data_IF_139537454090
#
_entry.id   IF_139537454090
#
_cell.length_a   1.000
_cell.length_b   1.000
_cell.length_c   1.000
_cell.angle_alpha   90.00
_cell.angle_beta   90.00
_cell.angle_gamma   90.00
#
_symmetry.space_group_name_H-M   'P 1'
#
loop_
_entity.id
_entity.type
_entity.pdbx_description
1 polymer ?
#
# COMPACT_ATOMS: atom_id res chain seq x y z
N UNK A 1 23.46 -22.77 -10.98
CA UNK A 1 22.91 -21.47 -9.39
C UNK A 1 22.06 -22.65 -9.09
N UNK A 2 22.67 -22.83 -7.44
CA UNK A 2 21.89 -23.64 -6.12
C UNK A 2 20.77 -22.68 -6.01
N UNK A 3 19.85 -24.12 -6.11
CA UNK A 3 18.29 -23.93 -5.43
C UNK A 3 18.06 -23.54 -4.07
N UNK A 4 18.22 -22.20 -3.70
CA UNK A 4 18.15 -21.25 -2.67
C UNK A 4 19.35 -21.33 -1.37
N UNK A 5 18.90 -21.02 -0.48
CA UNK A 5 20.05 -20.89 0.30
C UNK A 5 19.75 -22.60 1.10
N UNK A 6 21.24 -22.83 1.94
CA UNK A 6 20.94 -23.86 2.55
C UNK A 6 20.26 -23.23 3.99
N UNK A 7 19.72 -24.75 4.54
CA UNK A 7 18.76 -24.07 5.96
C UNK A 7 19.10 -23.44 6.88
N UNK A 8 20.63 -23.27 7.75
CA UNK A 8 20.83 -22.81 8.39
C UNK A 8 20.54 -20.91 8.37
N UNK A 9 21.49 -20.51 7.24
CA UNK A 9 21.43 -19.87 6.64
C UNK A 9 20.51 -18.85 6.58
N UNK A 10 19.23 -20.02 5.67
CA UNK A 10 18.00 -19.65 5.28
C UNK A 10 16.87 -18.99 6.39
N UNK A 11 16.80 -19.46 7.57
CA UNK A 11 16.24 -18.80 8.91
C UNK A 11 16.68 -17.51 8.78
N UNK A 12 17.89 -17.46 8.75
CA UNK A 12 18.43 -15.89 9.15
C UNK A 12 18.13 -14.69 8.12
N UNK A 13 17.93 -15.54 6.92
CA UNK A 13 17.80 -14.75 5.79
C UNK A 13 15.99 -14.26 5.76
N UNK A 14 15.31 -15.04 5.87
CA UNK A 14 13.84 -15.19 6.41
C UNK A 14 13.10 -14.52 7.05
N UNK A 15 13.79 -14.47 8.72
CA UNK A 15 13.99 -13.67 9.83
C UNK A 15 14.23 -12.00 9.56
N UNK A 16 15.56 -11.75 8.78
CA UNK A 16 15.85 -10.67 8.02
C UNK A 16 14.65 -9.92 7.06
N UNK A 17 14.49 -10.53 6.21
CA UNK A 17 13.36 -10.19 5.10
C UNK A 17 11.99 -9.41 6.23
N UNK A 18 11.51 -10.77 7.04
CA UNK A 18 10.50 -10.60 7.91
C UNK A 18 10.22 -9.18 8.58
N UNK A 19 11.21 -9.34 9.20
CA UNK A 19 12.13 -8.16 10.77
C UNK A 19 11.80 -7.11 9.47
N UNK A 20 12.15 -6.26 8.10
CA UNK A 20 12.44 -5.61 7.58
C UNK A 20 11.07 -5.13 6.80
N UNK A 21 10.00 -6.01 6.37
CA UNK A 21 8.76 -5.95 6.23
C UNK A 21 8.02 -5.45 7.22
N UNK A 22 8.11 -6.05 8.34
CA UNK A 22 7.28 -5.57 9.66
C UNK A 22 7.55 -4.29 9.87
N UNK A 23 8.91 -3.82 9.84
CA UNK A 23 9.29 -2.44 10.03
C UNK A 23 8.31 -1.35 9.02
N UNK A 24 8.71 -1.45 7.95
CA UNK A 24 7.70 -0.53 6.91
C UNK A 24 6.28 -0.53 7.62
N UNK A 25 5.23 -1.52 8.07
CA UNK A 25 4.10 -1.85 7.42
C UNK A 25 3.94 -1.34 9.06
N UNK A 26 4.53 -1.76 9.94
CA UNK A 26 4.27 -1.14 11.48
C UNK A 26 4.42 0.60 11.43
N UNK A 27 4.97 1.04 11.01
CA UNK A 27 5.56 2.35 10.86
C UNK A 27 4.54 2.82 10.29
N UNK A 28 4.16 2.49 8.99
CA UNK A 28 2.86 2.96 8.82
C UNK A 28 1.57 2.87 9.05
N UNK A 29 1.03 1.97 10.23
CA UNK A 29 -0.15 2.10 10.89
C UNK A 29 -0.02 2.68 11.66
N UNK A 30 1.35 2.82 12.48
CA UNK A 30 1.20 3.17 14.22
C UNK A 30 1.04 4.74 13.68
N UNK A 31 1.28 5.66 12.38
CA UNK A 31 1.18 6.80 12.47
C UNK A 31 -0.15 7.24 12.50
N UNK A 32 -0.78 6.45 11.24
CA UNK A 32 -2.56 6.70 11.43
C UNK A 32 -2.55 6.89 13.01
N UNK A 33 -2.42 6.16 14.05
CA UNK A 33 -3.37 6.41 15.43
C UNK A 33 -2.39 7.77 16.38
N UNK A 34 -1.69 7.87 15.62
CA UNK A 34 -0.37 9.05 16.77
C UNK A 34 -1.15 10.64 15.61
N UNK A 35 -1.52 10.82 14.47
CA UNK A 35 -2.35 11.81 13.55
C UNK A 35 -2.32 13.01 14.83
N UNK A 36 -3.79 12.56 15.70
CA UNK A 36 -4.64 13.43 16.36
C UNK A 36 -3.39 14.03 17.40
N UNK A 37 -2.96 12.87 18.36
CA UNK A 37 -1.48 13.75 19.09
C UNK A 37 -0.65 14.58 18.28
N UNK A 38 -0.33 13.88 17.21
CA UNK A 38 0.93 15.07 16.65
C UNK A 38 0.37 16.27 15.97
N UNK A 39 -0.85 16.47 15.64
CA UNK A 39 -1.97 17.60 15.37
C UNK A 39 -1.60 18.39 16.47
N UNK A 40 -2.12 18.20 17.61
CA UNK A 40 -2.41 19.01 19.07
C UNK A 40 -1.08 19.11 19.41
N UNK A 41 0.08 18.60 19.74
CA UNK A 41 1.01 18.54 19.82
C UNK A 41 2.08 19.44 19.45
N UNK A 42 2.03 19.67 17.83
CA UNK A 42 2.91 20.56 16.77
C UNK A 42 1.69 22.30 16.86
N UNK A 43 1.11 21.85 17.04
CA UNK A 43 -0.64 23.57 17.20
C UNK A 43 -0.66 23.60 15.31
N UNK A 44 -1.16 22.52 14.88
CA UNK A 44 -1.50 22.30 13.39
C UNK A 44 -3.20 21.78 13.01
N UNK A 45 -3.15 21.92 12.04
CA UNK A 45 -4.76 21.60 11.54
C UNK A 45 -4.46 20.11 11.65
N UNK A 46 -5.77 19.52 11.66
CA UNK A 46 -6.17 18.19 11.34
C UNK A 46 -5.83 17.94 9.84
N UNK A 47 -6.31 18.35 9.18
CA UNK A 47 -5.75 17.93 7.86
C UNK A 47 -4.30 18.22 7.22
N UNK A 48 -3.66 19.84 7.59
CA UNK A 48 -2.23 19.38 7.38
C UNK A 48 -1.64 18.38 8.30
N UNK A 49 -1.96 17.75 9.32
CA UNK A 49 -0.74 16.70 9.88
C UNK A 49 -0.76 15.20 9.01
N UNK A 50 -2.00 15.48 8.29
CA UNK A 50 -2.36 14.28 7.91
C UNK A 50 -1.15 13.97 6.40
N UNK A 51 -0.42 15.15 5.80
CA UNK A 51 0.69 15.23 5.20
C UNK A 51 1.86 14.33 5.92
N UNK A 52 1.73 13.93 6.74
CA UNK A 52 2.72 13.12 7.46
C UNK A 52 2.84 11.90 6.99
N UNK A 53 1.25 10.99 6.45
CA UNK A 53 1.10 10.08 5.68
C UNK A 53 1.25 10.19 4.55
N UNK A 54 0.71 11.22 3.46
CA UNK A 54 0.33 11.05 2.35
C UNK A 54 2.20 11.62 1.80
N UNK A 55 3.09 12.26 2.73
CA UNK A 55 4.33 12.48 2.12
C UNK A 55 5.32 11.03 1.60
N UNK A 56 4.99 10.67 3.20
CA UNK A 56 5.16 8.82 2.96
C UNK A 56 4.92 8.33 2.19
N UNK A 57 3.94 8.26 2.11
CA UNK A 57 3.49 7.71 0.61
C UNK A 57 3.52 8.06 -0.62
N UNK A 58 3.40 9.23 -0.94
CA UNK A 58 3.72 9.27 -2.32
C UNK A 58 5.53 9.22 -2.39
N UNK A 59 5.71 9.58 -1.39
CA UNK A 59 7.66 9.47 -2.18
C UNK A 59 7.65 7.82 -1.88
N UNK A 60 6.76 6.79 -1.35
CA UNK A 60 7.52 5.44 -1.59
C UNK A 60 6.67 4.49 -3.00
N UNK A 61 5.61 5.38 -3.62
CA UNK A 61 5.21 5.24 -5.10
C UNK A 61 5.61 5.54 -6.00
N UNK A 62 6.70 6.87 -5.64
CA UNK A 62 7.42 7.55 -6.45
C UNK A 62 8.90 6.85 -6.66
N UNK A 63 9.52 6.20 -5.74
CA UNK A 63 10.49 5.13 -5.73
C UNK A 63 10.66 4.21 -5.57
N UNK A 64 9.58 3.48 -5.96
CA UNK A 64 9.42 1.65 -5.12
C UNK A 64 9.95 0.94 -6.56
N UNK A 65 9.00 1.56 -7.74
CA UNK A 65 9.97 0.86 -9.23
C UNK A 65 11.14 1.52 -9.59
N UNK A 66 11.89 2.89 -9.12
CA UNK A 66 12.96 3.25 -9.62
C UNK A 66 13.93 2.59 -8.84
N UNK A 67 13.91 2.08 -7.59
CA UNK A 67 14.95 1.46 -6.60
C UNK A 67 14.64 -0.21 -6.84
N UNK A 68 13.67 -0.73 -7.46
CA UNK A 68 14.20 -1.99 -7.76
C UNK A 68 14.65 -2.09 -9.20
N UNK A 69 14.72 -1.25 -9.83
CA UNK A 69 16.07 -1.38 -11.34
C UNK A 69 17.49 -0.93 -10.89
N UNK A 70 17.20 -0.06 -9.82
CA UNK A 70 18.86 0.11 -8.87
C UNK A 70 18.89 -0.99 -8.33
N UNK A 71 18.32 -1.65 -7.41
CA UNK A 71 18.51 -2.74 -6.77
C UNK A 71 19.59 -3.88 -7.94
N UNK A 72 18.77 -4.58 -9.04
CA UNK A 72 19.19 -4.83 -10.08
C UNK A 72 20.56 -4.60 -10.13
N UNK A 73 20.97 -3.54 -10.37
CA UNK A 73 22.30 -3.14 -10.78
C UNK A 73 23.14 -3.10 -9.79
N UNK A 74 23.12 -2.40 -8.66
CA UNK A 74 23.96 -2.28 -7.68
C UNK A 74 24.12 -3.24 -6.46
N UNK A 75 23.21 -4.15 -6.32
CA UNK A 75 22.65 -5.31 -5.77
C UNK A 75 21.72 -5.62 -4.98
N UNK A 76 20.61 -6.45 -5.03
CA UNK A 76 19.96 -6.16 -4.22
C UNK A 76 20.07 -6.06 -2.38
N UNK A 77 20.95 -7.42 -1.94
CA UNK A 77 21.27 -7.29 -0.65
C UNK A 77 21.55 -5.67 -0.46
N UNK A 78 22.47 -4.75 -1.07
CA UNK A 78 23.19 -3.92 -0.62
C UNK A 78 21.88 -2.14 -0.76
N UNK A 79 20.76 -2.51 -1.47
CA UNK A 79 19.61 -2.17 -1.87
C UNK A 79 18.99 -2.11 -0.47
N UNK A 80 18.77 -3.13 0.03
CA UNK A 80 17.85 -3.38 1.02
C UNK A 80 18.51 -3.41 2.20
N UNK A 81 20.01 -3.37 2.52
CA UNK A 81 20.31 -3.13 3.78
C UNK A 81 20.29 -1.85 4.24
N UNK A 82 21.02 -0.98 3.13
CA UNK A 82 21.22 0.47 2.86
C UNK A 82 19.70 1.21 3.08
N UNK A 83 18.28 0.83 2.20
CA UNK A 83 17.29 1.32 2.58
C UNK A 83 17.01 1.22 4.04
N UNK A 84 17.10 -0.08 4.61
CA UNK A 84 17.34 -0.20 6.28
C UNK A 84 17.89 0.90 6.98
N UNK A 85 19.52 1.64 6.78
CA UNK A 85 20.03 1.95 7.59
C UNK A 85 19.53 3.38 7.57
N UNK A 86 18.97 3.92 6.54
CA UNK A 86 18.46 5.34 6.13
C UNK A 86 17.19 5.16 7.22
N UNK A 87 16.41 4.61 6.90
CA UNK A 87 15.02 4.11 7.26
C UNK A 87 15.03 4.68 8.78
N UNK A 88 15.85 3.43 9.52
CA UNK A 88 16.50 3.73 11.20
C UNK A 88 16.74 5.01 10.97
N UNK A 89 17.93 5.74 10.58
CA UNK A 89 18.44 6.80 10.91
C UNK A 89 17.65 7.98 10.96
N UNK A 90 16.58 8.31 9.74
CA UNK A 90 15.58 9.41 9.53
C UNK A 90 14.62 8.75 10.71
N UNK A 91 13.82 7.52 11.45
CA UNK A 91 12.82 7.44 12.68
C UNK A 91 13.85 7.89 13.75
N UNK A 92 15.12 8.21 13.80
CA UNK A 92 15.94 8.69 15.58
C UNK A 92 15.77 9.87 14.79
N UNK A 93 15.71 10.41 13.89
CA UNK A 93 15.28 12.41 13.47
C UNK A 93 13.83 12.29 14.05
N UNK A 94 13.04 11.60 14.07
CA UNK A 94 11.57 11.89 14.38
C UNK A 94 11.42 12.73 16.14
N UNK A 95 12.88 12.38 17.12
CA UNK A 95 12.59 12.91 17.95
C UNK A 95 13.04 14.22 17.96
N UNK A 96 13.75 14.96 17.29
CA UNK A 96 13.72 16.30 17.32
C UNK A 96 13.08 17.30 16.33
N UNK A 97 12.19 16.22 16.08
CA UNK A 97 10.63 17.57 15.27
C UNK A 97 10.35 18.41 15.82
N UNK A 98 10.75 19.12 16.06
CA UNK A 98 9.64 20.48 16.69
C UNK A 98 8.83 20.96 15.69
N UNK A 99 8.50 20.73 14.63
CA UNK A 99 7.64 21.80 13.65
C UNK A 99 7.20 20.38 12.58
N UNK A 100 6.02 20.33 11.87
CA UNK A 100 5.77 19.41 10.82
C UNK A 100 6.45 20.26 9.32
N UNK A 101 7.08 21.15 8.80
CA UNK A 101 7.79 20.73 8.09
C UNK A 101 9.10 19.76 7.90
N UNK A 102 9.71 20.02 9.41
CA UNK A 102 10.79 19.13 9.80
C UNK A 102 10.50 17.90 9.87
N UNK A 103 9.47 17.24 10.24
CA UNK A 103 8.83 15.92 10.15
C UNK A 103 8.41 15.70 9.13
N UNK A 104 7.78 16.21 8.15
CA UNK A 104 7.71 16.25 6.78
C UNK A 104 8.66 15.61 5.73
N UNK A 105 9.83 16.39 5.97
CA UNK A 105 10.83 16.17 5.58
C UNK A 105 11.80 14.53 5.88
N UNK A 106 11.93 14.40 7.41
CA UNK A 106 11.98 12.82 7.79
C UNK A 106 11.32 12.22 7.23
N UNK A 107 9.85 12.19 7.06
CA UNK A 107 9.15 11.26 7.08
C UNK A 107 9.46 10.85 4.58
N UNK A 108 9.72 11.70 4.36
CA UNK A 108 10.52 11.45 2.57
C UNK A 108 11.68 11.19 2.84
N UNK A 109 12.36 11.23 4.08
CA UNK A 109 13.55 10.64 3.88
C UNK A 109 13.58 8.99 4.66
N UNK A 110 12.81 8.53 5.44
CA UNK A 110 11.91 7.38 6.18
C UNK A 110 11.47 6.71 4.41
N UNK A 111 10.46 7.29 3.88
CA UNK A 111 10.25 6.71 2.57
C UNK A 111 11.42 6.25 1.50
N UNK A 112 12.03 7.09 0.99
CA UNK A 112 13.52 6.61 0.45
C UNK A 112 14.12 5.46 1.11
N UNK A 113 13.91 5.01 2.53
CA UNK A 113 14.77 4.04 3.25
C UNK A 113 13.54 2.71 2.73
N UNK A 114 12.21 2.72 3.20
CA UNK A 114 11.34 2.05 2.94
C UNK A 114 10.97 1.50 1.13
N UNK A 115 11.53 2.24 0.44
CA UNK A 115 11.11 2.07 -0.99
C UNK A 115 12.72 1.17 -1.09
N UNK A 116 13.58 1.32 -0.39
CA UNK A 116 14.66 0.48 -0.75
C UNK A 116 14.77 -0.70 -0.57
N UNK A 117 13.64 -1.04 0.79
CA UNK A 117 13.35 -2.21 1.17
C UNK A 117 12.44 -2.98 0.62
N UNK A 118 11.09 -2.41 0.47
CA UNK A 118 10.31 -2.91 -0.28
C UNK A 118 10.38 -3.47 -1.38
N UNK A 119 11.13 -2.93 -2.27
CA UNK A 119 11.43 -2.53 -3.76
C UNK A 119 12.08 -4.36 -4.15
N UNK A 120 12.93 -4.46 -3.49
CA UNK A 120 13.61 -5.58 -4.07
C UNK A 120 13.55 -6.74 -2.67
N UNK A 121 12.40 -7.00 -1.78
CA UNK A 121 12.67 -7.54 -0.91
C UNK A 121 11.55 -9.38 -1.50
N UNK A 122 10.81 -8.99 -2.42
CA UNK A 122 10.45 -10.08 -3.54
C UNK A 122 11.78 -10.99 -3.86
N UNK A 123 12.45 -10.11 -4.54
CA UNK A 123 12.99 -10.70 -5.50
C UNK A 123 14.52 -11.48 -4.30
N UNK A 124 14.86 -11.21 -2.98
CA UNK A 124 15.44 -11.53 -2.22
C UNK A 124 14.86 -12.81 -1.79
N UNK A 125 13.37 -12.79 -1.74
CA UNK A 125 12.92 -14.28 -0.68
C UNK A 125 12.40 -15.35 -2.01
N UNK A 126 12.62 -14.88 -3.64
CA UNK A 126 12.57 -15.93 -4.70
C UNK A 126 14.21 -16.39 -4.41
N UNK A 127 15.36 -15.43 -4.17
CA UNK A 127 16.71 -16.03 -3.60
C UNK A 127 16.89 -16.85 -2.43
N UNK A 128 16.46 -16.76 -1.51
CA UNK A 128 16.35 -17.25 -0.49
C UNK A 128 16.00 -18.42 -0.31
N UNK A 129 14.53 -18.75 -1.08
CA UNK A 129 14.03 -20.03 -1.25
C UNK A 129 14.45 -21.11 -2.35
N UNK A 130 14.06 -22.49 -2.63
CA UNK A 130 14.30 -23.49 -3.28
C UNK A 130 13.00 -23.34 -4.40
N UNK A 131 13.10 -23.32 -5.51
CA UNK A 131 11.57 -22.80 -6.27
C UNK A 131 10.48 -23.45 -5.59
N UNK A 132 10.65 -25.15 -5.83
CA UNK A 132 9.84 -25.98 -4.71
C UNK A 132 9.00 -24.98 -4.08
N UNK A 133 9.76 -24.71 -2.66
CA UNK A 133 9.22 -23.89 -1.71
C UNK A 133 8.93 -22.15 -1.85
N UNK A 134 9.01 -21.56 -2.91
CA UNK A 134 8.43 -20.24 -3.28
C UNK A 134 7.49 -19.47 -3.00
N UNK A 135 5.97 -20.04 -2.89
CA UNK A 135 4.68 -20.28 -2.54
C UNK A 135 4.69 -20.17 -0.78
N UNK A 136 5.68 -20.94 -0.47
CA UNK A 136 6.02 -21.32 1.59
C UNK A 136 6.53 -20.17 1.44
N UNK A 137 7.57 -19.39 1.41
CA UNK A 137 7.95 -18.31 1.61
C UNK A 137 6.96 -17.00 1.33
N UNK A 138 6.82 -17.10 0.64
CA UNK A 138 5.86 -15.54 0.06
C UNK A 138 4.28 -15.47 0.90
N UNK A 139 4.17 -16.99 1.59
CA UNK A 139 3.10 -17.42 2.70
C UNK A 139 3.86 -16.70 3.79
N UNK A 140 4.61 -17.25 4.08
CA UNK A 140 5.02 -16.64 5.62
C UNK A 140 5.24 -14.90 5.44
N UNK A 141 5.97 -14.59 4.16
CA UNK A 141 6.59 -13.12 4.36
C UNK A 141 4.39 -12.33 4.17
N UNK A 142 3.88 -12.81 3.53
CA UNK A 142 1.89 -12.44 3.79
C UNK A 142 1.56 -12.12 5.24
N UNK A 143 1.75 -13.43 5.97
CA UNK A 143 1.52 -13.70 7.81
C UNK A 143 2.48 -12.86 8.50
N UNK A 144 3.81 -12.05 7.99
CA UNK A 144 4.04 -11.52 8.62
C UNK A 144 3.78 -9.56 8.81
N UNK A 145 3.78 -9.33 6.95
CA UNK A 145 2.80 -8.25 6.99
C UNK A 145 1.51 -8.25 7.48
N UNK A 146 0.75 -9.16 7.41
CA UNK A 146 -0.58 -8.75 7.71
C UNK A 146 -0.64 -9.24 9.19
N UNK A 147 -0.10 -9.69 10.05
CA UNK A 147 0.22 -9.28 11.37
C UNK A 147 0.60 -8.19 12.11
N UNK A 148 1.92 -7.62 11.36
CA UNK A 148 2.23 -6.31 10.95
C UNK A 148 1.20 -5.04 11.44
N UNK A 149 0.87 -5.92 10.85
CA UNK A 149 -0.67 -4.33 9.81
C UNK A 149 -1.83 -4.41 11.20
N UNK A 150 -1.91 -5.48 11.79
CA UNK A 150 -2.80 -6.05 12.95
C UNK A 150 -2.31 -5.36 14.15
N UNK A 151 -1.35 -5.45 14.48
CA UNK A 151 -0.59 -5.06 15.54
C UNK A 151 -0.38 -3.28 15.28
N UNK A 152 0.14 -2.82 14.49
CA UNK A 152 0.16 -1.33 14.62
C UNK A 152 -0.76 -0.48 15.09
N UNK A 153 -1.73 -0.39 15.24
CA UNK A 153 -2.85 0.18 15.75
C UNK A 153 -2.99 0.18 17.31
N UNK A 154 -2.68 -1.19 17.89
CA UNK A 154 -2.54 -1.28 18.74
C UNK A 154 -1.20 -1.13 19.63
N UNK A 155 -0.33 -1.22 19.33
CA UNK A 155 1.35 -0.43 19.40
C UNK A 155 1.30 0.82 19.07
N UNK A 156 1.05 1.58 18.41
CA UNK A 156 0.60 3.01 18.34
C UNK A 156 0.12 3.68 19.51
N UNK A 157 -1.31 3.24 19.70
CA UNK A 157 -2.03 3.53 20.83
C UNK A 157 -1.42 3.38 22.10
N UNK A 158 -0.79 1.84 22.77
CA UNK A 158 -0.10 1.96 24.27
C UNK A 158 1.03 2.67 24.22
N UNK A 159 1.90 2.99 22.83
CA UNK A 159 3.03 3.83 23.19
C UNK A 159 2.25 5.17 23.64
N UNK A 160 1.41 5.91 22.86
CA UNK A 160 0.98 7.21 23.41
C UNK A 160 0.47 7.19 24.92
N UNK A 161 0.14 5.84 25.06
CA UNK A 161 -0.16 5.94 26.80
C UNK A 161 0.65 5.99 27.35
N UNK A 162 2.18 5.68 27.53
CA UNK A 162 3.27 5.94 28.40
C UNK A 162 4.30 7.04 27.60
N UNK A 163 4.29 7.65 26.74
CA UNK A 163 5.18 7.83 25.89
C UNK A 163 4.89 9.23 24.70
N UNK A 164 5.70 10.50 24.64
CA UNK A 164 5.45 11.52 23.70
C UNK A 164 6.04 10.32 22.33
N UNK A 165 4.84 11.08 21.26
CA UNK A 165 4.23 10.71 20.11
C UNK A 165 5.84 10.26 19.48
N UNK A 166 6.86 10.95 19.70
CA UNK A 166 8.68 10.25 18.41
C UNK A 166 8.43 8.71 18.84
N UNK A 167 8.10 8.31 19.79
CA UNK A 167 8.44 6.98 20.64
C UNK A 167 7.63 6.35 19.71
N UNK A 168 6.24 6.32 19.22
CA UNK A 168 5.73 5.64 18.09
C UNK A 168 6.62 5.15 16.78
N UNK A 169 7.34 6.46 16.31
CA UNK A 169 7.97 5.86 15.51
C UNK A 169 9.13 4.91 15.54
N UNK A 170 9.82 5.20 16.92
CA UNK A 170 10.70 4.40 17.52
C UNK A 170 10.24 3.15 17.42
N UNK A 171 8.96 2.67 18.08
CA UNK A 171 8.86 1.18 17.89
C UNK A 171 9.06 0.46 16.52
N UNK A 172 9.41 1.12 15.80
CA UNK A 172 9.98 0.04 14.68
C UNK A 172 11.00 0.00 14.71
N UNK A 173 12.00 0.24 15.34
CA UNK A 173 13.72 0.33 15.24
C UNK A 173 14.01 -0.81 15.53
N UNK A 174 13.38 -1.88 16.62
CA UNK A 174 14.04 -2.88 17.42
C UNK A 174 14.02 -4.04 16.16
N UNK A 175 12.73 -3.88 14.76
CA UNK A 175 13.03 -4.65 13.84
C UNK A 175 13.83 -4.40 12.66
N UNK A 176 14.54 -3.33 12.71
CA UNK A 176 15.21 -2.58 12.13
C UNK A 176 16.15 -3.00 12.49
N UNK A 177 16.95 -3.26 13.70
CA UNK A 177 18.09 -3.80 13.86
C UNK A 177 18.43 -5.26 13.83
N UNK A 178 17.29 -5.89 14.17
CA UNK A 178 17.15 -7.40 13.86
C UNK A 178 17.64 -8.35 12.54
N UNK A 179 16.89 -7.02 11.34
CA UNK A 179 16.70 -7.32 9.89
C UNK A 179 18.53 -6.51 9.53
N UNK A 180 18.83 -5.60 10.14
CA UNK A 180 20.75 -5.42 9.64
C UNK A 180 21.22 -6.28 10.14
N UNK A 181 20.79 -6.74 11.56
CA UNK A 181 22.02 -7.89 12.10
C UNK A 181 21.97 -9.18 11.33
N UNK A 182 20.92 -9.37 10.99
CA UNK A 182 21.02 -10.49 10.27
C UNK A 182 20.73 -10.56 8.59
N UNK A 183 21.22 -9.10 8.26
CA UNK A 183 21.51 -8.78 7.08
C UNK A 183 22.82 -9.37 6.22
N UNK A 184 23.60 -10.25 7.16
CA UNK A 184 24.60 -10.91 6.57
C UNK A 184 24.12 -12.38 5.99
N UNK A 185 22.65 -12.76 6.23
CA UNK A 185 22.46 -14.13 5.59
C UNK A 185 21.83 -14.06 4.45
N UNK A 186 21.48 -12.74 4.27
CA UNK A 186 20.50 -12.51 2.52
C UNK A 186 21.60 -12.71 1.98
N UNK A 187 20.90 -13.27 0.73
CA UNK A 187 21.64 -14.22 -0.61
C UNK A 187 22.25 -12.65 -1.40
N UNK A 188 23.21 -12.74 -2.01
CA UNK A 188 24.10 -11.67 -2.33
C UNK A 188 24.46 -12.30 -4.05
N UNK A 189 23.43 -11.85 -5.43
CA UNK A 189 23.43 -12.30 -6.11
C UNK A 189 24.56 -11.14 -6.94
N UNK A 190 24.96 -11.75 -7.86
CA UNK A 190 26.10 -10.68 -8.90
C UNK A 190 24.93 -9.53 -9.69
N UNK A 191 25.68 -8.52 -9.39
CA UNK A 191 24.72 -7.30 -10.15
C UNK A 191 24.44 -7.84 -11.58
N UNK A 192 22.98 -7.52 -11.91
CA UNK A 192 22.57 -8.01 -13.45
C UNK A 192 22.77 -6.17 -13.68
N UNK A 193 23.90 -6.14 -15.22
CA UNK A 193 23.71 -5.36 -15.88
C UNK A 193 22.72 -4.62 -16.83
N UNK A 194 21.70 -4.56 -16.23
CA UNK A 194 20.32 -3.87 -16.62
C UNK A 194 20.59 -2.20 -16.58
N UNK A 195 19.80 -2.35 -18.51
CA UNK A 195 20.22 -1.08 -18.48
C UNK A 195 18.97 0.10 -17.41
N UNK A 196 19.34 0.51 -17.08
CA UNK A 196 18.03 1.25 -15.75
C UNK A 196 17.69 2.16 -17.11
N UNK A 197 16.22 2.31 -17.00
CA UNK A 197 15.30 3.21 -17.76
C UNK A 197 15.09 4.30 -16.57
N UNK A 198 16.14 5.07 -16.38
CA UNK A 198 16.69 6.52 -15.66
C UNK A 198 15.28 7.44 -16.05
N UNK A 199 15.16 7.54 -17.45
CA UNK A 199 14.00 8.86 -18.01
C UNK A 199 12.79 8.14 -17.63
N UNK A 200 12.29 7.05 -17.73
CA UNK A 200 11.28 6.98 -17.37
C UNK A 200 10.76 5.89 -15.82
N UNK A 201 12.18 6.22 -14.69
CA UNK A 201 11.78 6.14 -13.61
C UNK A 201 11.62 7.81 -13.24
N UNK A 202 12.23 8.48 -13.57
CA UNK A 202 12.23 9.91 -13.42
C UNK A 202 10.42 10.56 -14.00
N UNK A 203 10.07 10.53 -14.95
CA UNK A 203 9.12 10.16 -15.73
C UNK A 203 7.76 9.82 -14.38
N UNK A 204 8.12 8.77 -14.47
CA UNK A 204 6.96 7.93 -13.30
C UNK A 204 7.06 8.67 -12.19
N UNK A 205 8.15 8.71 -11.30
CA UNK A 205 7.88 9.78 -10.15
C UNK A 205 7.39 11.14 -10.15
N UNK A 206 7.74 11.62 -11.54
CA UNK A 206 7.33 13.19 -11.01
C UNK A 206 6.16 13.36 -11.74
N UNK A 207 5.06 12.13 -12.51
CA UNK A 207 3.93 12.19 -12.96
C UNK A 207 2.80 11.74 -11.32
N UNK A 208 3.68 10.98 -10.57
CA UNK A 208 2.65 10.73 -9.20
C UNK A 208 2.94 11.92 -8.00
N UNK A 209 4.19 12.57 -8.23
CA UNK A 209 4.56 13.84 -7.40
C UNK A 209 3.56 14.90 -7.70
N UNK A 210 3.67 15.07 -9.40
CA UNK A 210 2.69 16.47 -9.77
C UNK A 210 1.30 16.09 -9.22
N UNK A 211 0.93 15.22 -9.63
CA UNK A 211 -0.68 15.05 -9.81
C UNK A 211 -0.84 14.64 -7.86
N UNK A 212 -0.60 14.11 -6.95
CA UNK A 212 -0.36 14.48 -5.89
C UNK A 212 -0.24 15.26 -5.23
N UNK A 213 0.50 15.89 -5.36
CA UNK A 213 1.49 17.45 -4.87
C UNK A 213 0.63 18.36 -5.00
N UNK A 214 -0.38 18.09 -6.59
CA UNK A 214 -1.17 18.91 -6.62
C UNK A 214 -2.51 19.06 -5.78
N UNK A 215 -2.76 17.82 -5.53
CA UNK A 215 -4.08 17.65 -5.00
C UNK A 215 -3.90 18.20 -3.50
N UNK A 216 -2.71 18.07 -2.75
CA UNK A 216 -2.44 18.44 -1.69
C UNK A 216 -1.90 19.85 -1.34
N UNK A 217 -1.90 20.63 -2.33
CA UNK A 217 -1.96 21.70 -2.56
C UNK A 217 -3.16 22.64 -2.61
N UNK A 218 -4.32 21.68 -3.17
CA UNK A 218 -5.64 22.50 -3.46
C UNK A 218 -6.26 22.28 -1.58
N UNK A 219 -5.82 21.00 -1.24
CA UNK A 219 -6.40 20.43 0.39
C UNK A 219 -5.79 21.72 0.91
N UNK A 220 -4.83 22.51 0.90
CA UNK A 220 -4.04 23.42 1.75
C UNK A 220 -4.37 24.59 1.66
N UNK A 221 -5.16 25.17 0.78
CA UNK A 221 -5.76 26.38 0.34
C UNK A 221 -4.99 27.61 -0.41
N UNK A 222 -4.23 26.86 -1.25
CA UNK A 222 -3.11 27.16 -2.39
C UNK A 222 -4.14 27.47 -3.24
N UNK A 223 -3.74 28.44 -4.18
CA UNK A 223 -4.62 28.76 -5.70
C UNK A 223 -5.42 27.79 -6.05
N UNK A 224 -6.49 27.68 -6.58
CA UNK A 224 -7.00 26.65 -7.31
C UNK A 224 -6.42 26.42 -8.59
N UNK A 225 -6.31 27.52 -8.97
CA UNK A 225 -5.64 27.59 -10.73
C UNK A 225 -3.90 26.74 -10.68
N UNK A 226 -3.54 27.31 -9.76
CA UNK A 226 -2.02 26.79 -9.69
C UNK A 226 -2.16 25.19 -9.21
N UNK A 227 -2.93 24.73 -8.17
CA UNK A 227 -2.92 23.00 -8.12
C UNK A 227 -3.80 22.53 -9.20
N UNK A 228 -4.80 22.89 -10.19
CA UNK A 228 -5.28 22.48 -11.04
C UNK A 228 -4.06 22.40 -12.41
N UNK A 229 -3.20 23.24 -12.41
CA UNK A 229 -2.11 23.47 -13.38
C UNK A 229 -0.71 22.22 -13.07
N UNK A 230 -0.86 22.21 -11.84
CA UNK A 230 0.27 21.08 -11.50
C UNK A 230 -0.27 19.66 -11.68
N UNK A 231 -1.77 19.45 -11.32
CA UNK A 231 -2.30 18.53 -11.81
C UNK A 231 -2.19 18.27 -13.52
N UNK A 232 -2.74 19.12 -13.99
CA UNK A 232 -2.86 19.08 -15.77
C UNK A 232 -1.24 18.67 -15.75
N UNK A 233 -0.21 19.28 -15.55
CA UNK A 233 1.32 19.04 -15.75
C UNK A 233 1.34 17.87 -15.97
N UNK A 234 0.90 17.32 -14.58
CA UNK A 234 1.24 15.88 -14.01
C UNK A 234 0.59 14.64 -15.10
N UNK A 235 -0.85 15.23 -15.63
CA UNK A 235 -1.48 13.81 -16.44
C UNK A 235 -0.92 14.08 -17.51
N UNK A 236 -0.14 15.46 -18.14
CA UNK A 236 0.29 15.58 -19.56
C UNK A 236 1.56 14.45 -19.46
N UNK A 237 2.31 15.06 -18.00
CA UNK A 237 3.53 13.81 -18.16
C UNK A 237 3.72 12.64 -18.23
N UNK A 238 1.53 11.87 -17.14
CA UNK A 238 1.69 10.34 -17.43
C UNK A 238 1.18 10.13 -18.65
N UNK A 239 0.41 11.25 -19.47
CA UNK A 239 0.15 10.67 -21.17
C UNK A 239 1.21 10.07 -21.81
N UNK A 240 2.15 11.14 -21.76
CA UNK A 240 3.81 11.15 -22.33
C UNK A 240 4.40 9.62 -21.40
N UNK A 241 4.59 10.00 -20.50
CA UNK A 241 4.76 8.15 -19.67
C UNK A 241 4.44 7.00 -20.40
N UNK A 242 3.16 6.69 -20.37
CA UNK A 242 2.16 5.98 -21.19
C UNK A 242 2.57 5.70 -22.23
N UNK A 243 2.55 6.74 -23.12
CA UNK A 243 2.92 6.29 -24.74
C UNK A 243 4.32 5.81 -24.76
N UNK A 244 5.36 6.45 -23.75
CA UNK A 244 6.73 5.80 -24.10
C UNK A 244 6.49 4.27 -24.11
N UNK A 245 5.66 4.10 -22.46
CA UNK A 245 5.85 2.58 -21.98
C UNK A 245 5.03 1.64 -22.96
N UNK A 246 4.17 2.07 -23.52
CA UNK A 246 3.67 0.94 -24.53
C UNK A 246 4.30 0.55 -25.75
N UNK A 247 5.76 1.07 -26.02
CA UNK A 247 6.74 0.74 -26.85
C UNK A 247 7.98 -0.46 -26.29
N UNK A 248 7.76 0.17 -24.76
CA UNK A 248 8.88 -0.16 -24.30
C UNK A 248 9.29 -2.11 -24.16
N UNK A 249 10.64 -2.36 -24.22
CA UNK A 249 10.70 -4.06 -24.26
C UNK A 249 10.57 -4.59 -22.64
N UNK A 250 10.84 -3.72 -21.78
CA UNK A 250 10.58 -3.93 -20.25
C UNK A 250 10.31 -2.64 -19.69
N UNK A 251 8.78 -2.92 -20.24
CA UNK A 251 8.26 -1.42 -19.32
C UNK A 251 8.51 -1.40 -17.84
N UNK A 252 8.14 -0.29 -17.27
CA UNK A 252 8.36 0.38 -15.45
C UNK A 252 7.01 -0.32 -15.42
N UNK A 253 5.97 0.60 -15.91
CA UNK A 253 4.58 0.50 -15.42
C UNK A 253 4.03 -0.45 -16.64
N UNK A 254 3.44 -1.53 -16.29
CA UNK A 254 3.07 -2.77 -17.11
C UNK A 254 1.44 -1.90 -17.66
N UNK A 255 1.54 -1.18 -18.21
CA UNK A 255 0.17 -0.58 -19.13
C UNK A 255 -0.37 -1.22 -20.36
N UNK A 256 0.77 -2.00 -20.64
CA UNK A 256 0.22 -3.09 -21.64
C UNK A 256 -0.89 -4.18 -20.93
N UNK A 257 -0.56 -4.32 -19.64
CA UNK A 257 -1.63 -5.55 -18.87
C UNK A 257 -2.78 -4.99 -18.67
N UNK A 258 -2.88 -3.79 -18.82
CA UNK A 258 -4.40 -2.45 -18.81
C UNK A 258 -5.15 -2.33 -20.15
N UNK A 259 -4.58 -3.10 -20.93
CA UNK A 259 -5.51 -3.25 -21.91
C UNK A 259 -6.52 -3.75 -21.91
N UNK A 260 -6.03 -5.23 -20.99
CA UNK A 260 -7.11 -6.52 -20.23
C UNK A 260 -8.09 -6.28 -19.75
N UNK A 261 -9.73 -6.31 -20.08
CA UNK A 261 -10.46 -5.83 -19.43
C UNK A 261 -10.72 -6.25 -17.81
N UNK A 262 -10.56 -7.67 -17.95
CA UNK A 262 -10.26 -8.49 -16.60
C UNK A 262 -9.12 -7.86 -15.51
N UNK A 263 -8.02 -7.71 -16.51
CA UNK A 263 -7.00 -6.85 -15.05
C UNK A 263 -7.29 -5.28 -14.76
N UNK A 264 -7.76 -4.79 -15.86
CA UNK A 264 -8.28 -3.07 -15.74
C UNK A 264 -9.23 -3.18 -14.56
N UNK A 265 -10.08 -3.82 -14.81
CA UNK A 265 -11.65 -4.02 -13.65
C UNK A 265 -11.03 -4.52 -12.47
N UNK A 266 -9.82 -5.24 -12.62
CA UNK A 266 -9.14 -5.75 -11.33
C UNK A 266 -8.87 -4.46 -10.74
N UNK A 267 -7.31 -3.93 -11.29
CA UNK A 267 -6.97 -2.56 -10.80
C UNK A 267 -7.37 -1.77 -10.45
N UNK A 268 -8.72 -1.41 -11.03
CA UNK A 268 -9.72 -0.11 -11.09
C UNK A 268 -10.19 -0.70 -9.36
N UNK A 269 -11.27 -1.74 -9.30
CA UNK A 269 -11.34 -1.80 -8.25
C UNK A 269 -10.23 -2.07 -6.80
N UNK A 270 -9.18 -2.59 -7.07
CA UNK A 270 -8.07 -2.50 -6.31
C UNK A 270 -7.99 -1.12 -5.66
N UNK A 271 -7.99 -0.15 -6.51
CA UNK A 271 -7.57 1.61 -6.32
C UNK A 271 -8.47 1.96 -5.56
N UNK A 272 -10.06 1.98 -6.02
CA UNK A 272 -11.34 2.30 -4.90
C UNK A 272 -11.39 1.43 -4.28
N UNK A 273 -11.18 -0.01 -3.87
CA UNK A 273 -11.13 -0.45 -2.40
C UNK A 273 -9.84 0.32 -1.53
N UNK A 274 -8.64 0.09 -1.57
CA UNK A 274 -7.73 1.07 -1.02
C UNK A 274 -7.67 2.07 -0.96
N UNK A 275 -8.44 2.84 -1.72
CA UNK A 275 -8.62 4.12 -1.49
C UNK A 275 -9.88 4.57 -0.19
N UNK A 276 -11.10 4.00 -0.32
CA UNK A 276 -11.91 3.34 0.56
C UNK A 276 -11.30 3.52 2.41
N UNK A 277 -10.76 2.29 2.24
CA UNK A 277 -9.55 1.57 3.60
C UNK A 277 -8.68 2.85 4.02
N UNK A 278 -8.27 3.46 3.33
CA UNK A 278 -7.14 4.88 4.14
C UNK A 278 -7.98 5.75 4.05
N UNK A 279 -9.24 6.41 3.48
CA UNK A 279 -9.76 7.16 3.92
C UNK A 279 -10.39 7.10 5.44
N UNK A 280 -10.97 5.96 5.28
CA UNK A 280 -11.46 5.34 6.63
C UNK A 280 -10.19 5.43 7.65
N UNK A 281 -9.03 4.60 7.86
CA UNK A 281 -8.37 4.38 8.22
C UNK A 281 -7.69 5.84 9.31
N UNK A 282 -7.20 6.65 8.36
CA UNK A 282 -7.13 8.51 8.07
C UNK A 282 -8.18 9.07 9.19
N UNK A 283 -9.14 9.19 8.36
CA UNK A 283 -10.18 9.91 9.56
C UNK A 283 -10.76 9.57 10.96
N UNK A 284 -10.77 7.75 10.79
CA UNK A 284 -11.26 7.10 12.04
C UNK A 284 -10.89 8.66 13.51
N UNK A 285 -9.21 8.16 13.78
CA UNK A 285 -8.67 8.16 14.64
C UNK A 285 -9.13 9.68 15.20
N UNK A 286 -9.39 10.78 14.47
CA UNK A 286 -9.77 12.26 13.87
C UNK A 286 -11.49 12.29 14.96
N UNK A 287 -11.90 11.03 14.45
CA UNK A 287 -12.99 11.14 14.88
C UNK A 287 -13.61 10.53 15.88
N UNK A 288 -12.68 9.37 16.48
CA UNK A 288 -12.88 8.79 17.64
C UNK A 288 -12.41 9.97 18.69
N UNK A 289 -11.01 11.36 18.82
CA UNK A 289 -10.71 11.92 19.29
C UNK A 289 -11.71 13.05 19.29
N UNK A 290 -12.52 13.09 18.83
CA UNK A 290 -13.54 13.86 18.72
C UNK A 290 -14.63 13.75 19.33
N UNK A 291 -14.79 12.02 19.98
CA UNK A 291 -15.80 11.86 20.69
C UNK A 291 -14.97 11.52 22.20
N UNK A 292 -14.19 12.18 22.48
CA UNK A 292 -13.52 11.82 23.77
C UNK A 292 -12.32 10.84 23.88
N UNK A 293 -12.48 9.91 22.56
CA UNK A 293 -11.70 8.07 23.22
C UNK A 293 -9.85 8.84 23.77
N UNK A 294 -9.38 8.20 24.28
CA UNK A 294 -7.75 8.02 24.37
C UNK A 294 -7.22 7.18 23.22
N UNK A 295 -5.86 7.67 22.92
CA UNK A 295 -5.13 7.07 21.66
C UNK A 295 -5.03 5.68 21.89
N UNK A 296 -5.14 5.13 22.99
CA UNK A 296 -5.21 3.55 23.71
C UNK A 296 -6.29 3.03 22.77
N UNK A 297 -7.66 3.76 23.77
CA UNK A 297 -9.21 3.06 22.58
C UNK A 297 -9.12 3.85 21.55
N UNK A 298 -8.74 4.16 20.96
CA UNK A 298 -8.44 4.19 19.40
C UNK A 298 -7.98 3.48 18.57
N UNK A 299 -6.52 3.22 19.20
CA UNK A 299 -5.74 1.88 18.91
C UNK A 299 -6.85 0.78 18.76
N UNK A 300 -7.28 0.61 19.70
CA UNK A 300 -7.75 -0.75 20.05
C UNK A 300 -9.02 -0.74 19.28
N UNK A 301 -9.67 0.38 19.49
CA UNK A 301 -11.44 0.35 18.44
C UNK A 301 -10.48 -0.02 17.01
N UNK A 302 -9.34 0.15 16.45
CA UNK A 302 -9.22 0.38 14.68
C UNK A 302 -8.59 -1.30 14.36
N UNK A 303 -7.58 -1.74 15.38
CA UNK A 303 -7.19 -2.94 15.85
C UNK A 303 -8.02 -4.40 14.61
N UNK A 304 -9.27 -4.51 15.13
CA UNK A 304 -9.96 -5.56 14.85
C UNK A 304 -10.17 -5.70 13.56
N UNK A 305 -9.88 -4.89 12.66
CA UNK A 305 -10.53 -4.37 10.86
C UNK A 305 -8.96 -5.25 10.86
N UNK A 306 -7.61 -5.18 10.84
CA UNK A 306 -6.66 -5.83 10.29
C UNK A 306 -6.37 -7.19 11.12
N UNK A 307 -7.01 -7.90 11.94
CA UNK A 307 -7.17 -8.87 12.93
C UNK A 307 -8.01 -9.91 12.22
N UNK A 308 -9.43 -9.20 11.84
CA UNK A 308 -10.52 -9.78 11.17
C UNK A 308 -9.69 -9.90 9.51
N UNK A 309 -9.44 -9.05 9.16
CA UNK A 309 -8.77 -8.93 7.55
C UNK A 309 -7.30 -10.55 7.40
N UNK A 310 -6.69 -11.08 8.45
CA UNK A 310 -5.59 -11.68 8.73
C UNK A 310 -5.90 -12.90 8.93
N UNK A 311 -7.14 -13.08 9.23
CA UNK A 311 -8.51 -14.24 9.38
C UNK A 311 -8.60 -14.62 8.10
N UNK A 312 -9.37 -13.58 7.57
CA UNK A 312 -10.47 -13.71 6.53
C UNK A 312 -9.75 -14.01 5.33
N UNK A 313 -8.73 -13.19 5.11
CA UNK A 313 -8.01 -13.16 3.42
C UNK A 313 -7.42 -14.99 3.32
N UNK A 314 -6.97 -15.54 4.08
CA UNK A 314 -6.50 -17.03 3.76
C UNK A 314 -7.71 -17.90 3.29
N UNK A 315 -8.87 -17.79 4.09
CA UNK A 315 -10.26 -18.20 3.96
C UNK A 315 -10.35 -17.92 2.60
N UNK A 316 -10.59 -16.66 2.24
CA UNK A 316 -10.99 -16.00 0.82
C UNK A 316 -10.13 -16.56 -0.12
N UNK A 317 -8.77 -16.81 0.00
CA UNK A 317 -7.89 -17.25 -0.33
C UNK A 317 -7.95 -19.01 -1.13
N UNK A 318 -8.53 -19.54 -0.28
CA UNK A 318 -8.73 -20.95 -0.56
C UNK A 318 -9.89 -21.25 -1.09
N UNK A 319 -11.08 -20.37 -0.92
CA UNK A 319 -12.69 -20.26 -1.07
C UNK A 319 -12.31 -19.58 -2.56
N UNK A 320 -11.24 -19.20 -3.11
CA UNK A 320 -11.41 -18.60 -4.32
C UNK A 320 -10.71 -19.72 -5.46
N UNK A 321 -10.34 -20.56 -5.21
CA UNK A 321 -10.14 -22.34 -5.87
C UNK A 321 -11.47 -22.77 -6.42
N UNK A 322 -12.38 -22.75 -5.50
CA UNK A 322 -14.16 -23.24 -5.67
C UNK A 322 -14.92 -22.06 -6.17
N UNK A 323 -15.24 -20.99 -5.79
CA UNK A 323 -16.18 -20.24 -6.00
C UNK A 323 -14.85 -18.75 -6.99
N UNK A 324 -15.66 -18.72 -7.73
CA UNK A 324 -15.47 -17.27 -8.98
C UNK A 324 -15.17 -16.15 -8.11
N UNK A 325 -13.93 -15.73 -8.35
CA UNK A 325 -13.20 -14.13 -7.39
C UNK A 325 -14.28 -13.11 -7.44
N UNK A 326 -15.31 -12.70 -8.86
CA UNK A 326 -16.04 -11.83 -8.68
C UNK A 326 -16.94 -12.11 -8.04
N UNK A 327 -17.22 -13.42 -7.26
CA UNK A 327 -18.43 -13.03 -6.40
C UNK A 327 -17.90 -13.29 -5.24
N UNK A 328 -16.84 -13.75 -4.83
CA UNK A 328 -15.80 -13.50 -3.90
C UNK A 328 -15.69 -11.90 -3.21
N UNK A 329 -15.62 -11.12 -4.30
CA UNK A 329 -14.90 -10.13 -4.03
C UNK A 329 -16.07 -8.94 -4.35
N UNK A 330 -17.51 -9.31 -5.39
CA UNK A 330 -18.14 -8.64 -4.45
C UNK A 330 -19.01 -8.90 -3.29
N UNK A 331 -19.22 -9.80 -2.75
CA UNK A 331 -19.87 -10.10 -1.41
C UNK A 331 -18.75 -9.42 -0.61
N UNK A 332 -17.18 -10.01 -0.76
CA UNK A 332 -16.51 -9.17 0.10
C UNK A 332 -16.67 -7.40 0.59
N UNK A 333 -17.10 -6.71 -0.69
CA UNK A 333 -17.39 -5.05 -0.77
C UNK A 333 -18.76 -4.66 -0.36
N UNK A 334 -19.66 -5.77 -0.72
CA UNK A 334 -21.04 -5.76 -0.28
C UNK A 334 -20.91 -5.80 1.47
N UNK A 335 -20.21 -6.64 2.43
CA UNK A 335 -19.46 -6.71 3.75
C UNK A 335 -19.22 -5.29 4.19
N UNK A 336 -17.95 -5.08 3.31
CA UNK A 336 -17.63 -3.64 3.37
C UNK A 336 -18.74 -2.89 3.64
N UNK A 337 -18.87 -2.38 2.53
CA UNK A 337 -20.26 -1.45 2.53
C UNK A 337 -21.17 -1.23 3.59
N UNK A 338 -22.04 -2.08 3.79
CA UNK A 338 -22.56 -2.40 4.69
C UNK A 338 -22.15 -2.05 6.37
N UNK A 339 -21.25 -2.27 6.64
CA UNK A 339 -20.05 -1.94 7.50
C UNK A 339 -19.78 -0.42 7.61
N UNK A 340 -19.51 0.07 6.43
CA UNK A 340 -19.20 1.61 6.28
C UNK A 340 -20.33 2.34 6.59
N UNK A 341 -21.39 1.69 6.40
CA UNK A 341 -22.89 2.88 6.39
C UNK A 341 -23.34 2.44 7.63
N UNK A 342 -23.10 1.45 8.80
CA UNK A 342 -22.96 1.21 10.07
C UNK A 342 -21.69 2.42 10.90
N UNK A 343 -20.71 1.82 10.57
CA UNK A 343 -20.16 3.32 10.81
C UNK A 343 -20.57 4.90 10.49
N UNK A 344 -21.33 5.44 9.23
CA UNK A 344 -21.55 6.07 9.01
C UNK A 344 -22.84 6.59 10.29
N UNK A 345 -23.95 5.85 10.82
CA UNK A 345 -24.89 6.06 11.39
C UNK A 345 -24.63 5.40 12.85
N UNK A 346 -23.14 5.31 13.15
CA UNK A 346 -22.98 5.49 14.68
C UNK A 346 -23.70 6.41 15.78
N UNK A 347 -23.77 6.06 16.79
CA UNK A 347 -24.55 6.73 17.53
C UNK A 347 -23.46 7.63 17.85
N UNK A 348 -24.13 9.24 18.68
CA UNK A 348 -23.08 10.15 19.05
C UNK A 348 -22.53 9.71 19.67
N UNK A 349 -22.97 9.34 21.32
CA UNK A 349 -21.95 8.03 22.39
C UNK A 349 -21.75 6.51 22.22
N UNK A 350 -20.89 6.25 21.26
CA UNK A 350 -20.77 4.86 20.62
C UNK A 350 -19.50 4.06 22.08
N UNK A 351 -19.95 3.44 22.29
CA UNK A 351 -19.02 1.88 23.15
C UNK A 351 -18.14 1.38 22.40
N UNK A 352 -16.91 1.33 23.18
CA UNK A 352 -15.41 0.38 22.78
C UNK A 352 -16.48 -0.55 21.78
N UNK A 353 -17.47 -1.17 22.03
CA UNK A 353 -17.88 -2.46 21.48
C UNK A 353 -18.36 -2.18 20.00
N UNK A 354 -18.88 -0.86 20.33
CA UNK A 354 -20.12 -0.68 18.83
C UNK A 354 -18.67 -0.23 17.81
N UNK A 355 -17.59 0.58 18.21
CA UNK A 355 -16.40 0.69 17.06
C UNK A 355 -15.78 -0.64 16.59
N UNK A 356 -15.73 -1.30 17.89
CA UNK A 356 -14.74 -2.90 17.15
C UNK A 356 -15.28 -3.87 15.91
N UNK A 357 -16.31 -4.10 16.58
CA UNK A 357 -17.33 -4.83 15.61
C UNK A 357 -17.54 -4.37 14.25
N UNK A 358 -17.67 -3.41 13.82
CA UNK A 358 -18.18 -2.40 12.93
C UNK A 358 -16.46 -2.19 11.98
N UNK A 359 -15.97 -2.30 12.51
CA UNK A 359 -14.39 -1.91 12.04
C UNK A 359 -13.78 -3.48 11.47
N UNK A 360 -13.95 -4.87 12.48
CA UNK A 360 -14.16 -6.05 12.01
C UNK A 360 -14.55 -6.80 11.17
N UNK A 361 -15.79 -6.15 10.64
CA UNK A 361 -16.95 -6.71 9.84
C UNK A 361 -16.40 -5.70 8.57
N UNK A 362 -16.13 -4.37 8.58
CA UNK A 362 -14.98 -3.76 7.59
C UNK A 362 -13.80 -4.59 6.79
N UNK A 363 -12.85 -4.74 8.17
CA UNK A 363 -11.83 -6.05 7.84
C UNK A 363 -11.92 -7.34 7.49
N UNK A 364 -13.15 -7.97 7.62
CA UNK A 364 -13.42 -9.54 7.22
C UNK A 364 -14.22 -9.16 5.69
N UNK A 365 -14.98 -8.00 5.26
CA UNK A 365 -14.84 -7.79 3.90
C UNK A 365 -13.78 -7.36 2.84
N UNK A 366 -12.92 -6.92 3.63
CA UNK A 366 -11.53 -6.76 2.95
C UNK A 366 -11.14 -7.75 2.53
N UNK A 367 -10.75 -8.48 3.71
CA UNK A 367 -10.44 -10.12 3.72
C UNK A 367 -10.52 -10.65 2.81
N UNK A 368 -12.18 -10.81 2.47
CA UNK A 368 -13.06 -11.48 1.42
C UNK A 368 -12.25 -11.09 -0.24
N UNK A 369 -12.29 -10.00 -0.35
CA UNK A 369 -11.89 -9.20 -1.49
C UNK A 369 -10.44 -9.16 -2.02
N UNK A 370 -9.44 -8.75 -1.38
CA UNK A 370 -8.03 -8.74 -1.39
C UNK A 370 -7.30 -9.78 -2.24
N UNK A 371 -7.31 -11.01 -2.09
CA UNK A 371 -6.90 -12.41 -2.21
C UNK A 371 -6.79 -12.64 -3.70
N UNK A 372 -8.73 -13.09 -3.47
CA UNK A 372 -9.38 -13.02 -4.93
C UNK A 372 -8.99 -12.08 -5.97
N UNK A 373 -8.92 -10.94 -6.06
CA UNK A 373 -8.73 -9.48 -6.48
C UNK A 373 -7.38 -9.39 -7.07
N UNK A 374 -6.25 -9.92 -6.30
CA UNK A 374 -5.34 -9.80 -6.81
C UNK A 374 -4.31 -11.20 -7.89
N UNK A 375 -5.14 -12.32 -7.20
CA UNK A 375 -4.33 -13.83 -7.73
C UNK A 375 -5.37 -13.35 -9.53
N UNK A 376 -6.47 -12.65 -9.71
CA UNK A 376 -7.10 -12.01 -10.82
C UNK A 376 -6.32 -11.31 -11.43
N UNK A 377 -5.43 -10.62 -10.80
CA UNK A 377 -4.51 -9.50 -11.88
C UNK A 377 -3.17 -10.69 -12.47
N UNK A 378 -2.56 -11.54 -11.57
CA UNK A 378 -1.72 -12.43 -11.52
C UNK A 378 -1.56 -13.15 -12.54
N UNK A 379 -2.69 -13.47 -12.39
CA UNK A 379 -3.69 -14.76 -12.94
C UNK A 379 -3.84 -15.03 -14.46
N UNK A 380 -4.08 -13.38 -14.20
CA UNK A 380 -4.43 -13.48 -15.74
C UNK A 380 -3.87 -12.87 -16.78
N UNK A 381 -2.55 -12.04 -15.90
CA UNK A 381 -1.07 -12.05 -16.84
C UNK A 381 -0.39 -13.01 -17.77
N UNK A 382 0.21 -12.84 -18.80
CA UNK A 382 1.19 -13.87 -19.42
C UNK A 382 1.75 -14.25 -18.17
N UNK A 383 2.63 -15.78 -18.58
CA UNK A 383 3.42 -16.23 -17.75
C UNK A 383 4.71 -15.35 -17.64
N UNK A 384 5.05 -15.03 -18.51
CA UNK A 384 6.61 -13.94 -18.69
C UNK A 384 5.95 -12.72 -18.15
N UNK A 385 5.29 -12.49 -17.64
CA UNK A 385 4.54 -11.12 -17.69
C UNK A 385 4.31 -10.86 -15.78
N UNK A 386 4.09 -12.47 -15.04
CA UNK A 386 3.29 -12.23 -13.60
C UNK A 386 4.10 -11.42 -12.68
N UNK A 387 5.63 -11.60 -12.96
CA UNK A 387 6.12 -10.60 -12.10
C UNK A 387 6.02 -9.06 -12.26
N UNK A 388 5.22 -8.57 -13.52
CA UNK A 388 5.21 -7.11 -14.01
C UNK A 388 3.19 -6.90 -12.62
N UNK A 389 2.56 -8.10 -13.26
CA UNK A 389 1.34 -8.25 -12.72
C UNK A 389 1.67 -7.44 -11.23
N UNK A 390 2.52 -8.36 -10.07
CA UNK A 390 2.74 -8.52 -9.22
C UNK A 390 2.98 -6.84 -8.71
N UNK A 391 3.83 -5.86 -9.63
CA UNK A 391 4.39 -5.02 -9.55
C UNK A 391 2.79 -3.90 -9.80
N UNK A 392 2.40 -4.64 -10.37
CA UNK A 392 0.92 -3.62 -10.96
C UNK A 392 0.02 -3.78 -9.39
N UNK A 393 -0.12 -4.56 -8.93
CA UNK A 393 -0.89 -5.05 -7.84
C UNK A 393 -0.44 -4.09 -6.55
N UNK A 394 0.87 -4.31 -6.26
CA UNK A 394 1.52 -2.74 -5.31
C UNK A 394 1.62 -1.61 -6.00
N UNK A 395 1.91 -1.29 -7.20
CA UNK A 395 1.53 0.43 -7.43
C UNK A 395 0.25 0.28 -6.94
N UNK A 396 -1.19 0.09 -7.28
CA UNK A 396 -2.12 0.60 -7.39
C UNK A 396 -2.82 0.21 -6.40
N UNK A 397 -2.65 -0.29 -4.95
CA UNK A 397 -2.42 -0.69 -3.92
C UNK A 397 -2.12 0.72 -3.38
N UNK A 398 -0.55 1.38 -3.17
CA UNK A 398 0.05 2.45 -2.53
C UNK A 398 -0.52 3.57 -3.49
N UNK A 399 -0.69 4.17 -4.81
CA UNK A 399 -1.48 5.17 -5.23
C UNK A 399 -3.00 5.01 -4.71
N UNK A 400 -3.83 4.12 -4.18
CA UNK A 400 -5.14 4.04 -3.57
C UNK A 400 -4.99 4.43 -2.20
N UNK A 401 -4.01 3.98 -1.68
CA UNK A 401 -3.70 4.60 -0.18
C UNK A 401 -3.33 5.94 -0.07
N UNK A 402 -2.25 6.46 -0.85
CA UNK A 402 -2.14 8.17 -1.23
C UNK A 402 -3.38 8.66 -1.37
N UNK A 403 -4.26 8.25 -2.45
CA UNK A 403 -5.59 9.07 -2.86
C UNK A 403 -6.56 9.15 -1.91
N UNK A 404 -6.29 8.16 -0.87
CA UNK A 404 -7.27 7.75 0.37
C UNK A 404 -7.01 8.24 1.63
N UNK A 405 -5.51 9.13 1.51
CA UNK A 405 -5.24 10.07 2.28
C UNK A 405 -5.35 11.17 1.97
N UNK A 406 -5.34 11.40 1.25
CA UNK A 406 -5.37 13.42 0.36
C UNK A 406 -7.19 13.29 0.53
N UNK A 407 -7.69 12.47 0.17
CA UNK A 407 -9.03 12.89 0.47
C UNK A 407 -9.27 12.49 1.63
N UNK A 408 -9.09 12.03 2.81
CA UNK A 408 -9.23 12.16 4.23
C UNK A 408 -8.61 13.49 4.59
N UNK A 409 -7.80 13.76 4.13
CA UNK A 409 -6.96 15.56 4.40
C UNK A 409 -7.93 16.56 3.79
N UNK A 410 -8.50 16.59 2.71
CA UNK A 410 -9.79 17.06 2.07
C UNK A 410 -10.66 17.01 3.06
N UNK A 411 -11.27 16.01 3.24
CA UNK A 411 -12.56 16.03 3.92
C UNK A 411 -12.55 16.54 5.66
N UNK A 412 -11.05 16.35 6.14
CA UNK A 412 -11.15 17.60 7.03
C UNK A 412 -10.36 19.02 7.20
N UNK A 413 -10.03 18.99 6.12
CA UNK A 413 -9.84 20.83 5.68
C UNK A 413 -11.31 21.15 5.98
N UNK A 414 -12.31 20.48 5.16
CA UNK A 414 -13.63 20.70 4.63
C UNK A 414 -14.33 20.68 6.04
N UNK A 415 -13.22 20.51 6.97
CA UNK A 415 -14.54 20.96 8.57
C UNK A 415 -15.82 19.39 8.48
N UNK A 416 -15.55 18.54 7.27
CA UNK A 416 -16.83 17.30 7.90
C UNK A 416 -15.84 16.09 8.23
N UNK A 417 -14.48 16.10 8.01
CA UNK A 417 -13.81 14.48 8.40
C UNK A 417 -13.78 14.16 9.47
N UNK A 418 -14.48 14.64 10.47
CA UNK A 418 -14.52 13.73 12.10
C UNK A 418 -15.27 13.59 11.95
N UNK A 419 -16.77 13.15 11.38
CA UNK A 419 -18.37 13.12 10.90
C UNK A 419 -18.36 11.53 9.83
N UNK A 420 -20.03 11.82 10.16
CA UNK A 420 -19.96 10.55 9.03
C UNK A 420 -19.90 10.41 7.73
N UNK A 421 -19.06 11.60 7.45
CA UNK A 421 -19.05 11.96 5.64
C UNK A 421 -17.45 10.93 5.39
N UNK A 422 -16.97 10.49 5.89
CA UNK A 422 -15.72 9.88 5.51
C UNK A 422 -15.95 8.47 5.26
N UNK A 423 -16.76 7.43 6.00
CA UNK A 423 -17.12 6.48 5.87
C UNK A 423 -18.25 5.98 4.70
N UNK A 424 -19.36 7.61 4.71
CA UNK A 424 -20.03 7.86 3.36
C UNK A 424 -19.37 7.40 2.68
N UNK A 425 -18.18 8.21 2.34
CA UNK A 425 -17.35 8.36 0.70
C UNK A 425 -17.11 7.33 0.75
N UNK A 426 -16.23 6.55 1.84
CA UNK A 426 -15.55 5.55 1.56
C UNK A 426 -16.65 3.72 1.36
N UNK A 427 -17.46 4.34 1.60
CA UNK A 427 -19.00 3.34 0.66
C UNK A 427 -19.11 3.62 -0.71
N UNK A 428 -19.37 4.65 -1.00
CA UNK A 428 -19.55 4.79 -2.36
C UNK A 428 -18.10 4.15 -3.22
N UNK A 429 -17.45 4.45 -2.84
CA UNK A 429 -15.62 3.59 -3.37
C UNK A 429 -15.90 2.18 -3.00
N UNK A 430 -16.14 1.48 -2.41
CA UNK A 430 -16.22 0.56 -1.81
C UNK A 430 -17.57 -0.17 -2.67
N UNK A 431 -18.55 0.50 -3.23
CA UNK A 431 -19.87 0.52 -4.24
C UNK A 431 -19.06 -0.23 -5.37
N UNK A 432 -18.59 0.51 -5.74
CA UNK A 432 -17.61 1.04 -7.30
C UNK A 432 -16.42 -0.85 -7.28
N UNK A 433 -15.89 -0.49 -6.11
CA UNK A 433 -14.84 -2.12 -6.01
C UNK A 433 -15.90 -3.50 -6.56
N UNK A 434 -16.88 -3.24 -5.22
CA UNK A 434 -18.22 -4.32 -5.49
C UNK A 434 -18.58 -4.75 -7.22
N UNK A 435 -19.06 -3.39 -7.52
CA UNK A 435 -19.79 -2.81 -9.04
C UNK A 435 -18.37 -3.63 -9.90
N UNK A 436 -17.26 -3.45 -9.94
CA UNK A 436 -16.12 -4.10 -10.69
C UNK A 436 -15.68 -5.31 -10.73
N UNK A 437 -16.54 -6.05 -9.63
CA UNK A 437 -16.34 -7.41 -9.08
C UNK A 437 -17.08 -8.20 -9.62
N UNK A 438 -18.36 -7.53 -9.66
CA UNK A 438 -19.49 -8.33 -10.19
C UNK A 438 -19.24 -8.59 -11.91
N UNK A 439 -18.87 -7.23 -12.28
CA UNK A 439 -18.94 -6.82 -13.48
C UNK A 439 -17.52 -8.03 -14.50
N UNK A 440 -16.66 -8.41 -14.03
CA UNK A 440 -15.36 -9.83 -14.30
C UNK A 440 -16.45 -10.53 -14.86
N UNK A 441 -17.85 -10.99 -13.78
CA UNK A 441 -18.18 -12.26 -14.24
C UNK A 441 -19.20 -12.64 -15.75
N UNK A 442 -18.99 -11.24 -16.24
CA UNK A 442 -19.82 -11.33 -17.53
C UNK A 442 -19.29 -12.08 -18.46
N UNK A 443 -19.47 -13.24 -19.23
CA UNK A 443 -18.99 -14.13 -20.32
C UNK A 443 -17.98 -13.15 -21.08
N UNK A 444 -18.66 -12.11 -21.78
CA UNK A 444 -17.61 -10.98 -22.76
C UNK A 444 -16.36 -10.52 -21.96
N UNK A 445 -16.27 -10.76 -20.79
CA UNK A 445 -14.69 -9.99 -20.11
C UNK A 445 -14.16 -11.44 -20.21
N UNK A 446 -14.55 -12.57 -19.04
CA UNK A 446 -14.03 -13.92 -18.95
C UNK A 446 -13.29 -14.34 -20.10
N UNK A 447 -14.50 -14.56 -21.57
CA UNK A 447 -13.89 -15.43 -22.41
C UNK A 447 -13.35 -14.29 -23.86
N UNK A 448 -11.83 -13.88 -23.69
CA UNK A 448 -12.25 -13.32 -24.86
C UNK A 448 -12.15 -13.57 -25.92
N UNK A 449 -12.65 -13.60 -27.06
CA UNK A 449 -13.25 -13.69 -28.32
C UNK A 449 -11.86 -14.50 -28.78
N UNK A 450 -12.34 -15.91 -29.39
CA UNK A 450 -10.90 -16.67 -30.02
C UNK A 450 -10.21 -15.82 -31.04
N UNK A 451 -10.43 -15.12 -31.64
CA UNK A 451 -10.27 -13.78 -32.61
C UNK A 451 -9.39 -12.84 -31.96
N UNK A 452 -9.50 -12.39 -30.87
CA UNK A 452 -8.28 -11.59 -30.10
C UNK A 452 -7.22 -12.17 -29.66
N UNK A 453 -7.14 -13.88 -29.42
CA UNK A 453 -6.34 -14.27 -28.76
C UNK A 453 -6.21 -14.60 -30.31
N UNK A 454 -6.37 -15.10 -31.57
CA UNK A 454 -5.96 -15.20 -33.17
C UNK A 454 -5.01 -13.69 -33.27
N UNK A 455 -5.37 -12.83 -33.23
CA UNK A 455 -4.57 -11.55 -33.40
C UNK A 455 -3.62 -11.30 -32.54
N UNK A 456 -3.32 -11.95 -31.49
CA UNK A 456 -2.16 -11.65 -30.30
C UNK A 456 -1.35 -12.32 -30.58
N UNK A 457 -1.86 -13.47 -31.28
CA UNK A 457 -1.29 -14.87 -31.72
C UNK A 457 -0.17 -14.39 -32.90
N UNK A 458 -1.01 -13.74 -34.06
CA UNK A 458 -0.55 -13.09 -35.83
C UNK A 458 0.52 -11.94 -35.07
N UNK A 459 0.26 -10.89 -34.08
CA UNK A 459 0.94 -10.05 -34.12
C UNK A 459 2.55 -10.48 -33.33
N UNK A 460 2.39 -11.19 -32.59
CA UNK A 460 3.60 -12.01 -32.01
C UNK A 460 4.51 -12.82 -33.46
N UNK A 461 4.04 -13.20 -34.49
CA UNK A 461 4.45 -13.79 -35.38
C UNK A 461 5.08 -13.17 -36.62
N UNK A 462 5.01 -11.90 -36.66
CA UNK A 462 5.51 -10.69 -37.43
C UNK A 462 7.33 -10.94 -36.90
N UNK A 463 7.80 -11.59 -37.86
CA UNK A 463 9.12 -11.41 -37.78
C UNK A 463 9.90 -9.73 -37.94
N UNK A 464 10.18 -9.31 -36.88
CA UNK A 464 11.07 -7.85 -37.51
C UNK A 464 12.59 -8.27 -37.87
#
# INVERSE_FOLDING_TARGET
>A
MSDGLPLPRRYGAIAALGCGSALVIIDGGVANVALPTIARDLGVAPSSVVSIVTVYQVMLVMLLLPFAGLGERIGLKRTYQAGQMVFAAATLLCFFAKSLPFLLIVRAVQAIGAAGVLSVSSALIRQTYPARQLGRGLGINSVIVTSSAAAAPTIGGLVLAVAPWPWVFASAIPFAVVSIALGRALPDPAPRLAQLDLVGAIMCAAMFGLIIGGAESLVHGDSPVVSAAIIFAGAALGWVFVRREIGAPAPILPVDLLARPIIALSAFGSLTAFTASMTLLVSTPFRLSALGFSATQIGACIAPWPLTNMIVAPLSGFLSDRVPAGILGGLGMAVTLVALALLATMPADPSYVDVAWRMALCGSGFGLYLPPNARLIVGSAPKARAAAAGGLVSTVRLTGQTIGATLAAALLAAGIGAGAVPPLVAAGLALLAGLCSIARLRPSIRNPSTEEVRDEVLTLRQPR
#
